data_IF_483092550572
#
_entry.id   IF_483092550572
#
_cell.length_a   1.000
_cell.length_b   1.000
_cell.length_c   1.000
_cell.angle_alpha   90.00
_cell.angle_beta   90.00
_cell.angle_gamma   90.00
#
_symmetry.space_group_name_H-M   'P 1'
#
loop_
_entity.id
_entity.type
_entity.pdbx_description
1 polymer ?
#
# COMPACT_ATOMS: atom_id res chain seq x y z
N UNK A 1 11.89 -19.43 10.89
CA UNK A 1 11.95 -18.18 11.72
C UNK A 1 10.39 -17.02 10.88
N UNK A 2 9.38 -16.83 11.29
CA UNK A 2 8.69 -16.09 10.87
C UNK A 2 8.91 -14.98 10.80
N UNK A 3 8.27 -14.06 9.80
CA UNK A 3 8.77 -12.66 9.89
C UNK A 3 7.36 -12.18 10.62
N UNK A 4 8.19 -10.48 10.77
CA UNK A 4 6.78 -10.14 11.47
C UNK A 4 6.06 -9.25 10.67
N UNK A 5 4.56 -9.11 11.13
CA UNK A 5 3.48 -8.53 10.66
C UNK A 5 3.95 -7.43 9.85
N UNK A 6 3.51 -7.03 8.97
CA UNK A 6 3.97 -5.86 8.30
C UNK A 6 2.42 -4.83 8.00
N UNK A 7 2.29 -3.77 8.07
CA UNK A 7 1.24 -2.94 7.24
C UNK A 7 1.10 -4.12 5.75
N UNK A 8 1.44 -3.95 4.94
CA UNK A 8 1.43 -4.73 3.81
C UNK A 8 1.09 -5.86 3.87
N UNK A 9 1.26 -6.62 5.31
CA UNK A 9 0.84 -7.89 4.57
C UNK A 9 -0.96 -8.04 5.77
N UNK A 10 -0.93 -7.30 6.59
CA UNK A 10 -2.08 -7.06 7.15
C UNK A 10 -3.14 -6.58 6.57
N UNK A 11 -3.00 -5.79 5.47
CA UNK A 11 -3.82 -4.82 4.55
C UNK A 11 -4.21 -5.70 3.68
N UNK A 12 -3.40 -6.65 2.80
CA UNK A 12 -3.27 -7.75 2.20
C UNK A 12 -4.35 -9.05 2.91
N UNK A 13 -3.78 -9.26 4.21
CA UNK A 13 -5.08 -10.35 5.00
C UNK A 13 -6.26 -9.90 5.02
N UNK A 14 -6.39 -8.81 5.58
CA UNK A 14 -7.77 -7.58 6.07
C UNK A 14 -9.05 -8.13 4.50
N UNK A 15 -7.89 -7.90 3.52
CA UNK A 15 -8.81 -7.32 2.35
C UNK A 15 -8.93 -8.71 1.77
N UNK A 16 -8.39 -9.94 2.59
CA UNK A 16 -9.28 -11.43 2.01
C UNK A 16 -10.17 -11.43 2.59
N UNK A 17 -9.64 -11.22 4.13
CA UNK A 17 -10.98 -11.65 5.14
C UNK A 17 -12.19 -10.90 4.51
N UNK A 18 -12.26 -9.41 4.38
CA UNK A 18 -13.18 -8.62 3.24
C UNK A 18 -14.40 -9.14 2.33
N UNK A 19 -13.52 -9.76 1.47
CA UNK A 19 -13.61 -10.40 0.53
C UNK A 19 -14.48 -12.18 0.83
N UNK A 20 -13.73 -12.62 1.57
CA UNK A 20 -14.34 -13.91 1.61
C UNK A 20 -15.45 -13.99 2.77
N UNK A 21 -15.79 -13.02 3.72
CA UNK A 21 -16.74 -13.40 4.80
C UNK A 21 -17.67 -12.53 3.97
N UNK A 22 -18.03 -11.78 2.38
CA UNK A 22 -19.27 -11.15 1.98
C UNK A 22 -19.46 -11.57 0.58
N UNK A 23 -18.71 -11.69 0.02
CA UNK A 23 -18.82 -13.08 -1.24
C UNK A 23 -19.80 -13.83 -0.89
N UNK A 24 -20.98 -14.39 -1.25
CA UNK A 24 -22.24 -15.41 -0.97
C UNK A 24 -21.46 -16.70 -0.90
N UNK A 25 -21.30 -17.63 -0.47
CA UNK A 25 -20.86 -18.48 -0.89
C UNK A 25 -19.70 -19.23 -0.78
N UNK A 26 -18.86 -17.93 -0.17
CA UNK A 26 -17.09 -18.02 -0.41
C UNK A 26 -16.30 -18.28 0.93
N UNK A 27 -15.08 -18.35 1.25
CA UNK A 27 -14.42 -18.64 2.35
C UNK A 27 -13.04 -18.01 1.70
N UNK A 28 -12.62 -17.74 2.86
CA UNK A 28 -11.14 -17.08 2.81
C UNK A 28 -10.27 -18.06 2.55
N UNK A 29 -10.24 -19.20 2.59
CA UNK A 29 -9.26 -20.25 2.01
C UNK A 29 -9.68 -20.47 0.72
N UNK A 30 -11.12 -19.75 0.08
CA UNK A 30 -10.80 -19.53 -1.39
C UNK A 30 -10.14 -18.59 -2.07
N UNK A 31 -9.27 -17.40 -1.73
CA UNK A 31 -8.52 -16.79 -1.46
C UNK A 31 -7.26 -16.45 -1.61
N UNK A 32 -6.36 -16.72 -2.02
CA UNK A 32 -4.78 -16.38 -2.54
C UNK A 32 -4.64 -15.23 -2.43
N UNK A 33 -3.23 -15.10 -2.18
CA UNK A 33 -2.14 -13.93 -1.88
C UNK A 33 -0.59 -14.14 -2.93
N UNK A 34 -1.04 -13.75 -3.75
CA UNK A 34 0.74 -14.15 -4.56
C UNK A 34 0.41 -14.05 -5.82
N UNK A 35 1.42 -14.53 -6.43
CA UNK A 35 1.42 -14.23 -8.19
C UNK A 35 0.25 -14.88 -8.70
N UNK A 36 -0.58 -14.23 -10.25
CA UNK A 36 -1.61 -15.55 -10.70
C UNK A 36 -1.15 -16.87 -11.34
N UNK A 37 0.59 -16.70 -11.85
CA UNK A 37 0.95 -18.29 -11.80
C UNK A 37 1.38 -19.05 -10.82
N UNK A 38 1.06 -18.51 -9.70
CA UNK A 38 1.69 -19.66 -8.64
C UNK A 38 -0.41 -20.09 -8.22
N UNK A 39 -0.95 -18.83 -8.10
CA UNK A 39 -2.16 -19.31 -8.34
C UNK A 39 -3.13 -20.40 -8.83
N UNK A 40 -2.74 -20.07 -10.26
CA UNK A 40 -3.21 -20.93 -11.38
C UNK A 40 -2.14 -22.30 -11.13
N UNK A 41 -1.13 -23.03 -10.61
CA UNK A 41 -0.41 -23.79 -10.11
C UNK A 41 -0.95 -24.33 -8.90
N UNK A 42 -1.70 -23.62 -7.91
CA UNK A 42 -1.88 -24.63 -7.17
C UNK A 42 -3.46 -24.82 -7.30
N UNK A 43 -4.35 -24.42 -7.98
CA UNK A 43 -5.37 -24.15 -8.88
C UNK A 43 -5.95 -26.08 -8.81
N UNK A 44 -6.49 -26.29 -8.03
CA UNK A 44 -7.04 -27.71 -8.57
C UNK A 44 -8.46 -27.87 -9.12
N UNK A 45 -9.11 -27.19 -9.53
CA UNK A 45 -9.81 -27.13 -10.09
C UNK A 45 -10.86 -27.48 -9.60
N UNK A 46 -11.20 -27.82 -8.30
CA UNK A 46 -12.24 -28.36 -7.32
C UNK A 46 -13.17 -27.47 -7.11
N UNK A 47 -12.96 -26.21 -6.78
CA UNK A 47 -13.75 -25.14 -5.79
C UNK A 47 -12.78 -23.76 -6.77
N UNK A 48 -14.19 -22.73 -7.06
CA UNK A 48 -13.83 -21.81 -7.29
C UNK A 48 -12.80 -20.64 -6.43
N UNK A 49 -11.95 -20.24 -6.97
CA UNK A 49 -10.73 -19.51 -6.50
C UNK A 49 -10.79 -18.20 -7.06
N UNK A 50 -10.58 -16.98 -5.82
CA UNK A 50 -10.14 -15.78 -6.14
C UNK A 50 -8.76 -15.12 -5.61
N UNK A 51 -8.12 -14.92 -6.49
CA UNK A 51 -6.59 -14.18 -6.52
C UNK A 51 -6.49 -12.69 -6.24
N UNK A 52 -5.35 -12.87 -5.07
CA UNK A 52 -4.87 -11.14 -4.69
C UNK A 52 -3.47 -10.70 -5.04
N UNK A 53 -2.96 -10.39 -6.30
CA UNK A 53 -1.98 -10.50 -7.24
C UNK A 53 -1.68 -8.76 -6.03
N UNK A 54 -0.54 -8.53 -5.42
CA UNK A 54 0.36 -7.12 -5.43
C UNK A 54 1.27 -7.14 -6.47
N UNK A 55 1.17 -6.19 -7.24
CA UNK A 55 1.77 -6.02 -8.51
C UNK A 55 2.63 -4.58 -8.34
N UNK A 56 2.29 -3.70 -7.62
CA UNK A 56 3.14 -2.13 -7.31
C UNK A 56 2.64 -1.93 -6.10
N UNK A 57 3.88 -0.93 -5.39
CA UNK A 57 3.96 -0.29 -4.42
C UNK A 57 4.55 0.84 -4.34
N UNK A 58 3.93 1.66 -4.05
CA UNK A 58 4.23 3.29 -3.63
C UNK A 58 4.24 3.92 -2.55
N UNK A 59 5.31 5.09 -2.13
CA UNK A 59 5.25 5.75 -1.08
C UNK A 59 4.57 6.83 -1.69
N UNK A 60 3.33 7.20 -0.81
CA UNK A 60 2.54 8.41 -0.56
C UNK A 60 3.56 9.40 -0.22
N UNK A 61 3.21 10.50 -0.99
CA UNK A 61 3.89 11.66 -0.96
C UNK A 61 4.14 12.18 0.32
N UNK A 62 5.79 12.58 0.96
CA UNK A 62 5.60 13.02 1.97
C UNK A 62 4.60 14.84 1.86
N UNK A 63 3.63 14.70 2.75
CA UNK A 63 2.79 15.98 2.98
C UNK A 63 3.83 16.51 4.39
N UNK A 64 4.21 17.79 4.16
CA UNK A 64 5.48 18.14 4.96
C UNK A 64 5.08 18.64 6.20
N UNK A 65 3.84 18.17 6.35
CA UNK A 65 3.16 18.03 7.94
C UNK A 65 3.30 17.07 8.90
N UNK A 66 4.30 15.72 8.12
CA UNK A 66 4.28 14.68 9.06
C UNK A 66 5.41 15.17 9.50
N UNK A 67 5.20 14.78 10.87
CA UNK A 67 6.11 14.74 12.20
C UNK A 67 7.72 13.68 11.62
N UNK A 68 8.89 13.64 12.18
CA UNK A 68 9.90 12.44 11.80
C UNK A 68 9.09 11.40 12.49
N UNK A 69 8.48 11.25 13.32
CA UNK A 69 7.43 10.16 14.49
C UNK A 69 6.57 9.61 13.38
N UNK A 70 6.28 10.44 12.75
CA UNK A 70 4.78 9.70 11.76
C UNK A 70 5.30 8.81 10.78
N UNK A 71 5.42 7.30 11.11
CA UNK A 71 5.17 6.09 10.47
C UNK A 71 4.99 6.45 8.83
N UNK A 72 5.53 6.32 7.34
CA UNK A 72 5.29 6.65 6.26
C UNK A 72 4.40 5.62 5.77
N UNK A 73 3.52 6.32 4.73
CA UNK A 73 2.46 5.43 4.76
C UNK A 73 2.66 5.08 2.73
N UNK A 74 2.12 3.89 2.46
CA UNK A 74 2.48 3.61 1.35
C UNK A 74 1.30 3.42 0.59
N UNK A 75 0.88 3.07 -0.46
CA UNK A 75 -0.04 2.65 -1.88
C UNK A 75 0.35 1.42 -2.20
N UNK A 76 -0.95 0.51 -1.97
CA UNK A 76 -0.65 -0.71 -2.96
C UNK A 76 -1.71 -1.14 -4.05
N UNK A 77 -0.66 -1.56 -4.62
CA UNK A 77 -2.01 -1.84 -6.27
C UNK A 77 -2.17 -3.17 -6.48
N UNK A 78 -3.38 -3.91 -6.15
CA UNK A 78 -3.62 -4.81 -6.72
C UNK A 78 -4.12 -5.48 -8.07
N UNK A 79 -4.46 -6.84 -8.32
CA UNK A 79 -4.95 -7.45 -9.25
C UNK A 79 -5.73 -8.21 -8.98
N UNK A 80 -6.51 -7.93 -8.32
CA UNK A 80 -7.99 -9.67 -8.25
C UNK A 80 -8.32 -9.98 -9.92
N UNK A 81 -7.63 -11.86 -9.51
CA UNK A 81 -8.10 -12.48 -10.59
C UNK A 81 -9.21 -14.05 -10.18
N UNK A 82 -10.42 -14.14 -10.73
CA UNK A 82 -10.78 -15.11 -10.29
C UNK A 82 -10.12 -16.20 -11.15
N UNK A 83 -10.84 -17.71 -10.83
CA UNK A 83 -10.66 -18.78 -10.89
C UNK A 83 -11.74 -19.70 -11.28
N UNK A 84 -12.80 -19.88 -12.00
CA UNK A 84 -14.09 -20.56 -12.21
C UNK A 84 -13.68 -21.91 -12.51
N UNK A 85 -15.31 -22.96 -11.78
CA UNK A 85 -15.17 -23.89 -12.17
C UNK A 85 -16.21 -24.27 -12.59
N UNK A 86 -16.64 -25.44 -13.87
CA UNK A 86 -17.47 -25.16 -13.93
C UNK A 86 -18.69 -26.04 -13.52
N UNK A 87 -19.56 -25.55 -13.51
CA UNK A 87 -21.12 -26.30 -13.05
C UNK A 87 -22.07 -27.08 -13.78
N UNK A 88 -21.73 -28.11 -13.87
CA UNK A 88 -22.34 -28.79 -14.91
C UNK A 88 -23.97 -29.59 -14.96
N UNK A 89 -24.13 -29.42 -13.78
CA UNK A 89 -25.80 -29.85 -12.83
C UNK A 89 -26.81 -28.33 -13.33
N UNK A 90 -25.72 -27.06 -13.43
CA UNK A 90 -26.65 -26.10 -14.04
C UNK A 90 -26.44 -25.29 -15.26
N UNK A 91 -25.37 -26.02 -15.79
CA UNK A 91 -25.61 -25.78 -17.43
C UNK A 91 -24.12 -24.49 -17.17
N UNK A 92 -23.30 -23.92 -16.60
CA UNK A 92 -23.02 -22.81 -16.15
C UNK A 92 -21.42 -23.40 -16.45
N UNK A 93 -20.42 -22.66 -17.64
CA UNK A 93 -19.26 -22.64 -17.99
C UNK A 93 -18.39 -22.25 -16.18
N UNK A 94 -17.03 -22.26 -16.89
CA UNK A 94 -16.10 -21.80 -15.99
C UNK A 94 -15.53 -20.58 -16.29
N UNK A 95 -15.94 -20.10 -17.37
CA UNK A 95 -15.67 -18.20 -17.45
C UNK A 95 -16.97 -17.71 -17.28
N UNK A 96 -18.09 -18.25 -16.78
CA UNK A 96 -19.60 -17.68 -16.43
C UNK A 96 -19.05 -17.50 -15.17
N UNK A 97 -18.44 -18.67 -14.38
CA UNK A 97 -18.68 -18.63 -12.76
C UNK A 97 -17.19 -17.46 -12.61
N UNK A 98 -15.99 -17.38 -13.36
CA UNK A 98 -15.38 -16.24 -13.50
C UNK A 98 -15.67 -15.13 -13.75
N UNK A 99 -16.83 -14.51 -14.26
CA UNK A 99 -17.44 -12.96 -14.25
C UNK A 99 -18.47 -13.03 -13.22
N UNK A 100 -19.09 -13.84 -12.62
CA UNK A 100 -19.68 -13.84 -11.14
C UNK A 100 -19.09 -13.41 -10.43
N UNK A 101 -17.96 -13.93 -10.46
CA UNK A 101 -16.87 -13.91 -9.07
C UNK A 101 -16.07 -12.63 -9.08
N UNK A 102 -15.82 -12.11 -10.23
CA UNK A 102 -15.26 -10.82 -10.32
C UNK A 102 -16.02 -9.81 -10.10
N UNK A 103 -17.98 -9.80 -10.15
CA UNK A 103 -18.89 -8.88 -9.95
C UNK A 103 -19.04 -8.55 -8.72
N UNK A 104 -19.00 -9.95 -8.29
CA UNK A 104 -19.37 -10.19 -6.85
C UNK A 104 -18.25 -9.59 -5.79
N UNK A 105 -17.02 -9.69 -6.61
CA UNK A 105 -15.65 -8.80 -5.84
C UNK A 105 -15.56 -7.27 -6.02
N UNK A 106 -16.00 -6.78 -7.03
CA UNK A 106 -16.37 -5.69 -7.33
C UNK A 106 -17.10 -5.17 -6.80
N UNK A 107 -18.67 -5.91 -6.12
CA UNK A 107 -19.82 -4.52 -5.40
C UNK A 107 -19.13 -5.49 -3.71
N UNK A 108 -18.21 -5.80 -3.54
CA UNK A 108 -17.97 -6.41 -2.05
C UNK A 108 -17.22 -5.00 -1.81
N UNK A 109 -15.84 -4.42 -3.30
CA UNK A 109 -15.10 -3.53 -2.41
C UNK A 109 -15.79 -2.15 -2.62
N UNK A 110 -16.79 -2.15 -3.77
CA UNK A 110 -17.95 -0.85 -3.86
C UNK A 110 -18.36 -0.85 -2.13
N UNK A 111 -18.75 -1.58 -1.42
CA UNK A 111 -19.51 -1.58 -0.84
C UNK A 111 -19.02 -1.45 0.72
N UNK A 112 -17.20 -1.85 0.83
CA UNK A 112 -16.33 -1.50 1.30
C UNK A 112 -15.35 -0.96 1.41
N UNK A 113 -15.79 0.72 1.04
CA UNK A 113 -14.48 1.58 0.37
C UNK A 113 -13.33 1.53 1.86
N UNK A 114 -13.59 1.43 2.91
CA UNK A 114 -12.20 1.57 3.62
C UNK A 114 -12.56 0.17 4.23
N UNK A 115 -11.62 -0.57 5.16
CA UNK A 115 -11.04 -1.02 6.09
C UNK A 115 -10.03 -0.66 7.40
N UNK A 116 -10.75 -1.42 8.03
CA UNK A 116 -9.62 -1.49 9.48
C UNK A 116 -8.74 -2.27 9.57
N UNK A 117 -7.52 -1.92 9.46
CA UNK A 117 -6.11 -2.92 9.85
C UNK A 117 -6.38 -3.34 11.35
N UNK A 118 -6.17 -4.43 11.90
CA UNK A 118 -6.34 -4.95 13.28
C UNK A 118 -4.54 -5.26 13.56
N UNK A 119 -4.25 -5.28 14.68
CA UNK A 119 -3.39 -5.45 15.17
C UNK A 119 -3.47 -6.86 15.91
N UNK A 120 -2.59 -7.94 16.17
CA UNK A 120 -2.32 -9.64 16.54
C UNK A 120 -3.64 -9.58 18.08
N UNK A 121 -3.69 -7.78 18.77
CA UNK A 121 -4.52 -8.29 19.83
C UNK A 121 -5.78 -7.41 19.64
N UNK A 122 -5.99 -7.74 18.20
CA UNK A 122 -7.48 -6.72 17.77
C UNK A 122 -7.36 -5.66 18.06
N UNK A 123 -6.65 -4.64 18.61
CA UNK A 123 -6.58 -3.52 18.41
C UNK A 123 -6.52 -2.34 16.99
N UNK A 124 -7.34 -1.95 16.03
CA UNK A 124 -7.05 -0.83 15.51
C UNK A 124 -5.88 -0.15 15.51
N UNK A 125 -5.19 -0.10 14.13
CA UNK A 125 -4.06 0.74 13.94
C UNK A 125 -4.33 1.56 12.93
N UNK A 126 -4.88 1.49 11.68
CA UNK A 126 -4.86 1.76 10.95
C UNK A 126 -5.93 2.04 10.05
N UNK A 127 -6.90 2.94 9.09
CA UNK A 127 -7.72 2.49 7.67
C UNK A 127 -7.49 2.73 6.70
N UNK A 128 -7.30 2.03 6.23
CA UNK A 128 -7.04 1.78 4.94
C UNK A 128 -8.28 2.13 3.73
N UNK A 129 -8.31 2.96 2.93
CA UNK A 129 -8.90 3.43 1.75
C UNK A 129 -8.77 2.25 0.82
N UNK A 130 -10.06 1.45 0.01
CA UNK A 130 -10.32 0.96 -1.02
C UNK A 130 -10.73 1.20 -2.46
N UNK A 131 -9.46 1.78 -3.50
CA UNK A 131 -10.30 2.63 -4.36
C UNK A 131 -10.20 1.30 -5.59
N UNK A 132 -11.48 1.91 -6.47
CA UNK A 132 -11.06 0.59 -7.96
C UNK A 132 -10.23 1.17 -8.60
N UNK A 133 -9.14 0.65 -9.52
CA UNK A 133 -8.13 1.14 -10.29
C UNK A 133 -8.27 1.01 -11.71
N UNK A 134 -8.29 1.61 -12.84
CA UNK A 134 -8.44 1.26 -14.18
C UNK A 134 -7.13 1.18 -14.86
N UNK A 135 -6.87 -0.11 -15.03
CA UNK A 135 -5.52 -0.63 -15.63
C UNK A 135 -5.65 -0.32 -17.03
N UNK A 136 -4.83 0.07 -17.94
CA UNK A 136 -4.89 0.45 -19.09
C UNK A 136 -4.38 -0.84 -19.47
N UNK A 137 -4.87 -1.23 -20.98
CA UNK A 137 -4.91 -2.83 -21.67
C UNK A 137 -2.98 -2.64 -21.88
N UNK A 138 -2.25 -1.89 -22.33
CA UNK A 138 -1.25 -1.97 -21.99
C UNK A 138 -0.43 -2.51 -20.76
N UNK A 139 -0.56 -2.04 -20.17
CA UNK A 139 -0.53 -2.16 -18.19
C UNK A 139 -0.66 -3.67 -18.24
N UNK A 140 -2.10 -3.84 -18.22
CA UNK A 140 -2.45 -5.23 -18.11
C UNK A 140 -1.61 -6.51 -18.89
N UNK A 141 -1.35 -6.05 -20.18
CA UNK A 141 -0.82 -7.00 -21.00
C UNK A 141 0.76 -6.78 -20.21
N UNK A 142 1.43 -6.18 -19.81
CA UNK A 142 2.42 -6.24 -19.55
C UNK A 142 2.45 -6.83 -17.64
N UNK A 143 1.50 -6.88 -16.80
CA UNK A 143 1.34 -7.80 -16.03
C UNK A 143 1.44 -8.84 -16.24
N UNK A 144 0.46 -9.48 -17.36
CA UNK A 144 0.22 -10.55 -17.69
C UNK A 144 1.80 -11.43 -18.39
N UNK A 145 2.35 -11.00 -18.91
CA UNK A 145 3.83 -11.14 -19.84
C UNK A 145 4.25 -11.53 -18.92
N UNK A 146 4.41 -10.83 -18.08
CA UNK A 146 5.81 -11.07 -16.59
C UNK A 146 5.48 -12.42 -16.56
N UNK A 147 4.15 -13.38 -15.90
CA UNK A 147 3.68 -14.47 -15.11
C UNK A 147 4.14 -15.27 -16.29
N UNK A 148 5.17 -15.51 -17.80
CA UNK A 148 5.63 -16.96 -18.03
C UNK A 148 4.19 -17.25 -18.75
N UNK A 149 4.00 -18.77 -19.01
CA UNK A 149 3.38 -19.03 -19.70
C UNK A 149 1.76 -19.19 -19.83
N UNK A 150 1.56 -18.36 -18.05
CA UNK A 150 0.17 -18.22 -17.43
C UNK A 150 -0.93 -17.69 -18.57
N UNK A 151 -2.15 -18.21 -18.78
CA UNK A 151 -3.32 -17.74 -19.57
C UNK A 151 -3.48 -16.12 -18.91
N UNK A 152 -3.80 -15.49 -20.02
CA UNK A 152 -4.90 -14.20 -19.61
C UNK A 152 -5.91 -14.69 -18.90
N UNK A 153 -6.25 -14.27 -17.90
CA UNK A 153 -7.61 -13.96 -17.27
C UNK A 153 -8.21 -12.80 -17.12
N UNK A 154 -9.57 -12.45 -17.11
CA UNK A 154 -10.31 -11.16 -16.53
C UNK A 154 -9.95 -10.92 -15.24
N UNK A 155 -9.45 -9.68 -15.01
CA UNK A 155 -8.79 -9.32 -13.69
C UNK A 155 -9.26 -7.73 -13.58
N UNK A 156 -9.41 -7.48 -12.52
CA UNK A 156 -9.93 -5.66 -11.96
C UNK A 156 -8.52 -5.64 -11.08
N UNK A 157 -8.31 -4.17 -11.38
CA UNK A 157 -7.57 -3.68 -10.48
C UNK A 157 -7.79 -2.85 -9.55
N UNK A 158 -7.46 -2.65 -7.96
CA UNK A 158 -7.56 -1.86 -6.65
C UNK A 158 -6.61 -1.68 -6.33
N UNK A 159 -6.88 0.07 -5.65
CA UNK A 159 -5.96 0.59 -4.96
C UNK A 159 -5.86 0.26 -3.80
N UNK A 160 -5.09 0.16 -2.86
CA UNK A 160 -5.40 0.18 -1.03
C UNK A 160 -4.26 1.67 -0.89
N UNK A 161 -4.81 2.20 -0.09
CA UNK A 161 -3.94 3.91 0.01
C UNK A 161 -4.23 3.67 1.91
N UNK A 162 -3.31 4.74 2.14
CA UNK A 162 -2.72 5.20 3.44
C UNK A 162 -2.20 4.16 4.43
N UNK A 163 -1.57 3.05 4.01
CA UNK A 163 -0.91 1.72 4.88
C UNK A 163 0.06 2.41 5.56
N UNK A 164 -0.06 2.19 6.81
CA UNK A 164 1.03 2.60 7.68
C UNK A 164 2.51 1.75 7.21
N UNK A 165 3.76 1.79 7.25
CA UNK A 165 4.90 0.94 7.43
C UNK A 165 5.08 1.07 8.84
N UNK A 166 4.82 -0.30 9.72
CA UNK A 166 5.24 -0.23 10.42
C UNK A 166 6.59 -0.65 11.51
N UNK A 167 6.68 0.36 12.12
CA UNK A 167 8.25 0.60 12.02
C UNK A 167 8.43 0.16 13.35
N UNK A 168 9.57 -0.58 13.72
CA UNK A 168 9.44 -1.57 15.17
C UNK A 168 10.05 -0.27 16.05
N UNK A 169 9.07 -0.16 17.64
CA UNK A 169 9.68 0.77 18.03
C UNK A 169 10.65 0.58 19.54
N UNK A 170 11.43 -0.59 18.95
CA UNK A 170 13.30 -1.18 19.61
C UNK A 170 13.93 -0.70 18.59
N UNK A 171 13.89 -0.02 17.32
CA UNK A 171 14.73 0.46 16.64
C UNK A 171 15.16 1.95 16.39
N UNK A 172 14.01 2.43 17.02
CA UNK A 172 13.77 4.03 17.69
C UNK A 172 14.70 4.66 18.44
N UNK A 173 16.29 4.79 17.90
CA UNK A 173 17.25 6.16 18.97
C UNK A 173 15.96 7.22 18.97
N UNK A 174 16.05 7.71 20.12
CA UNK A 174 15.27 8.68 20.39
C UNK A 174 16.02 9.60 19.87
N UNK A 175 15.80 10.55 18.64
CA UNK A 175 16.51 11.53 18.21
C UNK A 175 16.28 12.47 19.30
N UNK A 176 17.11 13.17 19.85
CA UNK A 176 16.97 14.63 20.52
C UNK A 176 15.81 15.77 20.20
N UNK A 177 14.56 15.88 21.15
CA UNK A 177 13.77 16.57 20.20
C UNK A 177 14.31 18.26 20.11
N UNK A 178 14.38 18.76 18.52
CA UNK A 178 14.69 20.00 18.14
C UNK A 178 14.20 20.85 19.09
N UNK A 179 15.06 21.48 20.13
CA UNK A 179 13.92 22.41 21.11
C UNK A 179 14.00 23.93 20.65
N UNK A 180 14.56 24.59 19.81
CA UNK A 180 14.90 25.50 19.07
C UNK A 180 14.81 25.45 17.85
N UNK A 181 14.48 26.33 16.86
CA UNK A 181 14.93 26.66 14.91
C UNK A 181 15.07 28.06 15.51
N UNK A 182 16.11 28.67 15.70
CA UNK A 182 16.43 30.08 15.49
C UNK A 182 16.08 30.32 13.75
N UNK A 183 15.61 31.04 13.21
CA UNK A 183 15.24 31.23 11.67
C UNK A 183 15.61 32.63 11.57
N UNK A 184 17.30 33.07 11.44
CA UNK A 184 17.42 34.38 11.37
C UNK A 184 16.81 34.44 9.58
N UNK A 185 16.52 35.49 9.52
CA UNK A 185 15.38 35.96 7.83
C UNK A 185 16.97 37.02 7.78
N UNK A 186 17.63 36.45 6.54
CA UNK A 186 18.53 37.13 5.85
C UNK A 186 17.75 37.81 4.72
N UNK A 187 17.30 38.96 4.90
CA UNK A 187 17.04 39.69 4.15
C UNK A 187 17.85 40.36 3.20
N UNK A 188 17.71 39.73 1.91
CA UNK A 188 18.81 40.29 0.95
C UNK A 188 18.10 41.33 0.67
N UNK A 189 18.60 42.85 1.03
CA UNK A 189 18.21 44.04 -0.13
C UNK A 189 19.54 43.85 -0.95
N UNK A 190 18.49 43.48 -2.36
CA UNK A 190 19.27 44.12 -3.47
C UNK A 190 19.18 45.62 -3.69
N UNK A 191 20.19 46.30 -3.10
CA UNK A 191 20.04 47.41 -4.26
C UNK A 191 20.69 47.76 -5.16
N UNK A 192 20.50 47.88 -6.62
CA UNK A 192 20.72 47.83 -7.87
C UNK A 192 21.32 49.81 -7.81
N UNK A 193 22.45 49.30 -8.37
CA UNK A 193 23.53 50.78 -8.37
C UNK A 193 23.95 50.83 -7.55
N UNK A 194 25.32 50.13 -7.26
CA UNK A 194 26.89 50.80 -7.62
C UNK A 194 28.00 49.84 -8.31
N UNK A 195 29.04 49.89 -9.14
CA UNK A 195 29.59 48.79 -9.68
C UNK A 195 31.20 48.75 -8.71
N UNK A 196 31.29 49.50 -7.60
CA UNK A 196 32.48 49.79 -6.69
C UNK A 196 32.71 48.81 -5.33
N UNK A 197 31.00 48.37 -4.78
CA UNK A 197 30.91 47.40 -3.33
C UNK A 197 31.81 46.84 -3.24
N UNK A 198 32.71 46.76 -2.36
CA UNK A 198 33.73 45.55 -2.44
C UNK A 198 33.12 44.97 -1.02
N UNK A 199 33.47 43.71 -1.54
CA UNK A 199 32.74 42.01 -0.88
C UNK A 199 33.52 42.13 0.36
N UNK A 200 32.97 42.38 1.33
CA UNK A 200 33.02 42.10 2.88
C UNK A 200 32.71 40.72 3.38
N UNK A 201 33.70 39.64 2.56
CA UNK A 201 33.47 38.45 3.52
C UNK A 201 32.55 38.22 4.70
N UNK A 202 31.73 37.82 5.10
CA UNK A 202 31.66 37.83 6.35
C UNK A 202 31.62 36.00 6.74
N UNK A 203 32.76 35.50 7.36
CA UNK A 203 32.48 33.96 7.87
C UNK A 203 31.15 33.48 8.30
N UNK A 204 30.54 32.43 7.91
CA UNK A 204 29.70 31.52 8.47
C UNK A 204 29.74 31.77 9.99
N UNK A 205 28.69 32.15 10.59
CA UNK A 205 28.43 31.83 12.54
C UNK A 205 28.07 30.32 12.00
N UNK A 206 28.79 29.13 13.03
CA UNK A 206 28.56 28.11 13.83
C UNK A 206 27.71 28.20 14.48
N UNK A 207 26.11 27.13 13.67
CA UNK A 207 25.23 27.39 14.68
C UNK A 207 25.39 25.71 15.49
N UNK A 208 25.89 26.24 16.80
CA UNK A 208 26.01 25.56 18.08
C UNK A 208 24.46 24.94 18.78
N UNK A 209 24.32 23.67 18.24
CA UNK A 209 23.44 22.86 18.93
C UNK A 209 23.91 22.68 20.29
N UNK A 210 23.22 23.07 21.08
CA UNK A 210 22.95 22.97 22.75
C UNK A 210 21.89 21.98 23.03
N UNK A 211 22.98 20.84 23.61
CA UNK A 211 22.26 19.41 24.36
C UNK A 211 21.75 19.74 25.66
N UNK A 212 20.41 20.00 26.26
CA UNK A 212 19.88 20.36 27.35
C UNK A 212 19.99 18.72 27.94
N UNK A 213 20.21 17.92 27.93
CA UNK A 213 20.63 16.89 28.48
C UNK A 213 21.21 16.14 29.98
N UNK A 214 21.97 17.37 30.52
CA UNK A 214 22.47 17.26 31.68
C UNK A 214 22.27 18.32 32.47
N UNK A 215 20.77 18.23 33.30
CA UNK A 215 20.64 18.57 34.65
C UNK A 215 19.20 17.49 35.43
N UNK A 216 19.88 16.59 35.67
CA UNK A 216 19.59 16.13 36.89
C UNK A 216 20.05 14.58 37.52
#
# INVERSE_FOLDING_TARGET
MALLSSGLSVAAITLRSVLGQNIAGFNENQISIGSPKQAEDNFSGGNQQLNIFIYNTEFAPYTGDLLPQDSPTVKVYCLLTPFGVADAENSISAGENELRLIGEAIRVLHENPEINLLREDNSEFAQVQIMMNNISMDDMNKIWSAQGETAYRISVGCELSLIPVIIDPKGRTDFPAVSEIVVENYSRSIHETDPEAVVSSREPEVIVVRDESDNN
#
